data_IF_667970732592
#
_entry.id   IF_667970732592
#
_cell.length_a   1.000
_cell.length_b   1.000
_cell.length_c   1.000
_cell.angle_alpha   90.00
_cell.angle_beta   90.00
_cell.angle_gamma   90.00
#
_symmetry.space_group_name_H-M   'P 1'
#
loop_
_entity.id
_entity.type
_entity.pdbx_description
1 polymer ?
#
# COMPACT_ATOMS: atom_id res chain seq x y z
N UNK A 1 -0.91 24.79 -17.71
CA UNK A 1 0.59 25.51 -17.95
C UNK A 1 0.52 24.28 -18.95
N UNK A 2 1.40 24.14 -20.50
CA UNK A 2 1.71 23.30 -21.09
C UNK A 2 3.23 23.12 -21.26
N UNK A 3 3.60 21.78 -20.64
CA UNK A 3 5.21 21.54 -20.72
C UNK A 3 5.38 20.38 -21.87
N UNK A 4 6.68 20.34 -21.99
CA UNK A 4 7.02 19.36 -22.77
C UNK A 4 7.29 17.98 -22.45
N UNK A 5 6.87 16.62 -22.70
CA UNK A 5 7.57 15.74 -22.16
C UNK A 5 8.77 14.98 -22.19
N UNK A 6 9.32 14.97 -21.32
CA UNK A 6 11.53 14.65 -21.76
C UNK A 6 11.13 13.20 -22.71
N UNK A 7 10.62 12.48 -22.30
CA UNK A 7 10.48 10.80 -23.07
C UNK A 7 9.97 11.11 -24.64
N UNK A 8 8.90 11.49 -24.82
CA UNK A 8 8.48 11.60 -25.71
C UNK A 8 7.54 12.62 -26.89
N UNK A 9 8.01 13.94 -25.78
CA UNK A 9 7.56 15.17 -26.54
C UNK A 9 6.52 15.60 -26.59
N UNK A 10 5.16 14.72 -25.92
CA UNK A 10 3.99 15.09 -25.69
C UNK A 10 3.97 16.44 -25.20
N UNK A 11 2.96 17.16 -25.14
CA UNK A 11 2.16 18.41 -24.53
C UNK A 11 1.62 17.70 -23.38
N UNK A 12 2.01 18.38 -21.93
CA UNK A 12 1.30 18.13 -20.77
C UNK A 12 0.65 18.94 -20.00
N UNK A 13 -0.66 19.22 -20.05
CA UNK A 13 -1.48 20.15 -19.18
C UNK A 13 -1.40 20.28 -18.18
N UNK A 14 -0.56 20.48 -17.04
CA UNK A 14 0.02 20.58 -15.87
C UNK A 14 -0.45 21.88 -15.01
N UNK A 15 -1.38 21.30 -14.11
CA UNK A 15 -1.34 22.48 -13.12
C UNK A 15 -0.07 23.24 -12.68
N UNK A 16 0.12 24.45 -12.13
CA UNK A 16 0.42 25.66 -11.62
C UNK A 16 1.38 24.82 -10.54
N UNK A 17 0.80 24.49 -9.60
CA UNK A 17 0.77 23.83 -8.39
C UNK A 17 1.62 22.17 -8.01
N UNK A 18 1.56 21.47 -9.19
CA UNK A 18 1.29 20.24 -9.29
C UNK A 18 3.33 19.78 -9.44
N UNK A 19 3.93 19.43 -8.62
CA UNK A 19 5.42 19.07 -7.94
C UNK A 19 6.22 17.64 -9.27
N UNK A 20 5.22 17.13 -9.47
CA UNK A 20 5.01 15.68 -10.48
C UNK A 20 4.09 15.67 -11.23
N UNK A 21 4.45 15.38 -12.54
CA UNK A 21 3.22 15.38 -14.08
C UNK A 21 3.63 13.90 -14.39
N UNK A 22 2.47 13.18 -14.79
CA UNK A 22 2.94 11.99 -15.55
C UNK A 22 2.28 12.19 -17.26
N UNK A 23 2.96 11.64 -17.95
CA UNK A 23 2.72 11.66 -19.22
C UNK A 23 1.60 10.84 -19.40
N UNK A 24 0.24 11.43 -20.30
CA UNK A 24 -1.04 10.56 -21.06
C UNK A 24 -0.79 9.46 -21.44
N UNK A 25 0.24 9.87 -22.49
CA UNK A 25 0.77 9.27 -23.82
C UNK A 25 1.87 7.68 -23.39
N UNK A 26 2.88 8.08 -22.91
CA UNK A 26 3.93 7.03 -22.64
C UNK A 26 4.24 6.65 -21.12
N UNK A 27 3.48 7.46 -20.29
CA UNK A 27 3.15 6.79 -18.80
C UNK A 27 4.18 7.10 -17.84
N UNK A 28 5.75 8.11 -18.37
CA UNK A 28 6.54 8.80 -17.58
C UNK A 28 6.08 9.97 -16.65
N UNK A 29 6.22 9.38 -15.14
CA UNK A 29 6.31 10.76 -14.90
C UNK A 29 7.58 11.88 -14.14
N UNK A 30 7.69 12.84 -14.65
CA UNK A 30 8.79 13.63 -14.17
C UNK A 30 8.77 15.15 -13.27
N UNK A 31 9.69 15.71 -12.81
CA UNK A 31 9.42 16.36 -12.09
C UNK A 31 9.08 18.00 -13.00
N UNK A 32 8.75 18.44 -12.35
CA UNK A 32 8.08 19.47 -13.19
C UNK A 32 9.30 20.82 -13.76
N UNK A 33 9.74 20.99 -12.74
CA UNK A 33 11.33 21.84 -12.75
C UNK A 33 11.90 21.33 -14.10
N UNK A 34 12.29 20.05 -14.45
CA UNK A 34 12.74 19.47 -15.75
C UNK A 34 12.54 19.44 -16.87
N UNK A 35 11.20 19.61 -16.98
CA UNK A 35 10.01 20.09 -18.10
C UNK A 35 10.30 21.41 -19.12
N UNK A 36 10.24 21.19 -19.81
CA UNK A 36 10.59 22.61 -21.06
C UNK A 36 9.28 23.18 -21.05
N UNK A 37 8.69 24.26 -21.24
CA UNK A 37 7.88 25.25 -20.69
C UNK A 37 7.33 25.21 -22.51
N UNK A 38 6.11 24.52 -22.74
CA UNK A 38 5.71 25.04 -24.08
C UNK A 38 4.82 25.89 -23.80
N UNK A 39 3.89 26.12 -23.21
CA UNK A 39 3.28 27.54 -22.82
C UNK A 39 2.57 27.65 -21.39
N UNK A 40 3.07 29.48 -20.93
CA UNK A 40 3.08 29.35 -19.26
C UNK A 40 1.38 29.09 -19.55
N UNK A 41 0.62 29.70 -19.58
CA UNK A 41 -0.24 29.73 -19.61
C UNK A 41 -1.03 28.52 -20.68
N UNK A 42 -2.24 27.71 -20.10
CA UNK A 42 -3.26 26.69 -20.78
C UNK A 42 -3.99 27.56 -21.93
N UNK A 43 -3.58 27.59 -23.05
CA UNK A 43 -4.61 27.63 -24.02
C UNK A 43 -6.50 27.39 -23.64
N UNK A 44 -7.17 28.34 -23.76
CA UNK A 44 -8.98 28.01 -23.25
C UNK A 44 -9.68 26.36 -23.88
N UNK A 45 -8.76 26.66 -25.41
CA UNK A 45 -9.36 25.22 -26.31
C UNK A 45 -8.44 24.64 -26.49
N UNK A 46 -7.45 24.39 -25.45
CA UNK A 46 -6.13 23.49 -25.73
C UNK A 46 -7.20 21.84 -25.23
N UNK A 47 -7.09 21.21 -26.55
CA UNK A 47 -7.53 19.39 -26.09
C UNK A 47 -6.00 18.68 -26.17
N UNK A 48 -5.38 17.92 -25.81
CA UNK A 48 -4.62 16.69 -25.69
C UNK A 48 -5.23 15.90 -27.25
N UNK A 49 -3.58 15.90 -28.46
CA UNK A 49 -4.23 15.27 -29.19
C UNK A 49 -4.55 13.81 -28.78
N UNK A 50 -5.28 13.03 -29.90
CA UNK A 50 -5.75 11.80 -29.30
C UNK A 50 -4.39 10.67 -29.69
N UNK A 51 -3.47 11.16 -30.55
CA UNK A 51 -2.39 10.44 -30.88
C UNK A 51 -1.90 11.53 -30.98
N UNK A 52 -0.02 10.93 -30.42
CA UNK A 52 1.09 11.74 -30.90
C UNK A 52 2.17 10.75 -31.32
N UNK A 53 3.01 11.82 -32.02
CA UNK A 53 4.18 10.69 -32.70
C UNK A 53 5.10 11.69 -32.17
N UNK A 54 6.30 10.97 -31.34
CA UNK A 54 7.33 11.33 -30.69
C UNK A 54 8.19 12.05 -31.80
N UNK A 55 8.80 13.29 -31.64
CA UNK A 55 9.94 13.93 -32.72
C UNK A 55 10.72 13.67 -32.56
N UNK A 56 11.81 13.68 -33.22
CA UNK A 56 13.07 13.07 -33.97
C UNK A 56 14.29 13.26 -32.75
N UNK A 57 14.17 14.48 -31.80
CA UNK A 57 14.87 14.85 -30.40
C UNK A 57 14.65 14.16 -29.65
N UNK A 58 13.58 13.23 -29.32
CA UNK A 58 13.51 12.92 -28.11
C UNK A 58 13.93 11.21 -28.02
N UNK A 59 14.22 10.70 -26.79
CA UNK A 59 14.43 9.43 -27.05
C UNK A 59 13.69 8.50 -26.82
N UNK A 60 12.15 8.57 -27.15
CA UNK A 60 11.48 7.90 -27.58
C UNK A 60 11.34 7.12 -28.82
N UNK A 61 11.07 5.76 -29.28
CA UNK A 61 11.15 5.22 -30.13
C UNK A 61 10.07 6.02 -31.13
N UNK A 62 10.62 6.85 -32.55
CA UNK A 62 10.56 8.17 -32.82
C UNK A 62 9.28 7.91 -33.77
N UNK A 63 8.58 6.83 -34.18
CA UNK A 63 7.91 6.20 -35.44
C UNK A 63 6.64 5.70 -35.05
N UNK A 64 6.26 5.46 -33.88
CA UNK A 64 5.59 4.79 -33.04
C UNK A 64 4.05 5.78 -32.79
N UNK A 65 2.49 5.85 -33.68
CA UNK A 65 2.34 6.82 -32.72
C UNK A 65 1.37 6.42 -31.35
N UNK A 66 1.63 7.00 -30.17
CA UNK A 66 1.02 7.16 -28.71
C UNK A 66 -0.06 7.14 -28.60
N UNK A 67 -1.37 6.38 -27.94
CA UNK A 67 -2.37 7.05 -27.59
C UNK A 67 -2.10 7.90 -26.30
N UNK A 68 -3.45 8.81 -26.24
CA UNK A 68 -3.55 9.52 -25.27
C UNK A 68 -4.79 8.61 -24.33
N UNK A 69 -4.31 8.17 -22.85
CA UNK A 69 -5.12 7.83 -21.75
C UNK A 69 -5.68 8.88 -21.09
N UNK A 70 -6.95 8.88 -21.25
CA UNK A 70 -7.43 9.86 -19.94
C UNK A 70 -7.37 9.70 -18.68
N UNK A 71 -7.45 10.69 -18.10
CA UNK A 71 -6.96 10.01 -16.11
C UNK A 71 -8.55 9.71 -16.27
N UNK A 72 -8.33 8.13 -15.54
CA UNK A 72 -9.44 7.98 -14.69
C UNK A 72 -10.17 8.55 -14.05
N UNK A 73 -11.32 8.68 -14.43
CA UNK A 73 -12.44 9.10 -13.18
C UNK A 73 -11.74 8.95 -11.65
N UNK A 74 -11.93 9.93 -11.29
CA UNK A 74 -11.60 10.58 -9.53
C UNK A 74 -11.37 9.27 -8.12
N UNK A 75 -12.03 8.00 -9.16
CA UNK A 75 -11.91 6.84 -8.05
C UNK A 75 -11.47 5.61 -8.04
N UNK A 76 -10.54 5.82 -8.90
CA UNK A 76 -9.67 4.59 -9.72
C UNK A 76 -7.91 4.97 -9.66
N UNK A 77 -7.65 4.98 -8.96
CA UNK A 77 -5.82 5.99 -8.71
C UNK A 77 -5.15 4.33 -7.43
N UNK A 78 -4.80 3.41 -7.63
CA UNK A 78 -3.87 2.73 -7.06
C UNK A 78 -2.55 2.70 -7.69
N UNK A 79 -2.24 2.51 -8.91
CA UNK A 79 -0.81 2.29 -9.30
C UNK A 79 0.49 3.17 -9.81
N UNK A 80 0.12 4.28 -9.01
CA UNK A 80 1.32 5.22 -9.58
C UNK A 80 2.69 5.44 -9.00
N UNK A 81 2.66 4.83 -8.21
CA UNK A 81 3.70 4.58 -7.36
C UNK A 81 5.39 3.91 -7.57
N UNK A 82 4.94 2.78 -8.78
CA UNK A 82 5.98 1.93 -8.89
C UNK A 82 7.30 2.37 -9.54
N UNK A 83 7.06 3.52 -10.37
CA UNK A 83 8.17 3.62 -11.91
C UNK A 83 8.82 4.56 -11.14
N UNK A 84 8.64 5.31 -9.63
CA UNK A 84 10.11 5.95 -9.03
C UNK A 84 10.84 5.36 -8.45
N UNK A 85 10.86 4.08 -8.02
CA UNK A 85 11.64 3.25 -7.82
C UNK A 85 12.44 2.57 -8.55
N UNK A 86 12.14 2.37 -9.89
CA UNK A 86 12.94 1.73 -10.80
C UNK A 86 14.29 2.86 -11.32
N UNK A 87 13.72 3.86 -11.33
CA UNK A 87 15.06 5.04 -11.91
C UNK A 87 16.19 4.99 -10.95
N UNK A 88 16.21 4.47 -9.72
CA UNK A 88 17.07 5.09 -8.59
C UNK A 88 17.53 3.52 -8.41
N UNK A 89 16.95 2.11 -9.02
CA UNK A 89 17.98 1.23 -8.93
C UNK A 89 18.23 0.95 -10.30
N UNK A 90 18.62 1.70 -11.24
CA UNK A 90 19.35 1.24 -12.38
C UNK A 90 20.76 2.32 -12.31
N UNK A 91 20.47 3.32 -11.47
CA UNK A 91 21.69 3.91 -11.17
C UNK A 91 22.38 3.12 -10.41
N UNK A 92 21.98 2.68 -9.56
CA UNK A 92 22.78 1.94 -7.79
C UNK A 92 23.54 0.77 -9.11
N UNK A 93 22.91 -0.04 -9.72
CA UNK A 93 23.65 -1.06 -10.52
C UNK A 93 24.88 -1.03 -11.49
N UNK A 94 24.96 0.72 -12.24
CA UNK A 94 25.88 0.83 -12.87
C UNK A 94 27.34 1.85 -11.80
N UNK A 95 26.45 2.27 -10.68
CA UNK A 95 27.92 2.85 -9.26
C UNK A 95 28.33 1.72 -8.64
N UNK A 96 27.65 0.63 -8.23
CA UNK A 96 28.72 -0.20 -7.96
C UNK A 96 29.18 -1.23 -8.63
N UNK A 97 28.96 -1.63 -10.01
CA UNK A 97 29.65 -2.18 -10.60
C UNK A 97 30.84 -1.22 -10.76
N UNK A 98 31.03 -0.10 -11.65
CA UNK A 98 32.07 1.06 -11.67
C UNK A 98 32.92 0.76 -10.52
N UNK A 99 32.34 0.90 -9.21
CA UNK A 99 33.81 1.01 -8.49
C UNK A 99 34.06 -0.29 -8.17
N UNK A 100 34.00 -1.34 -8.49
CA UNK A 100 34.35 -2.66 -8.28
C UNK A 100 35.23 -3.72 -8.90
N UNK A 101 35.85 -3.14 -9.80
CA UNK A 101 36.61 -3.58 -11.49
C UNK A 101 38.16 -4.10 -10.78
N UNK A 102 38.22 -5.50 -9.84
CA UNK A 102 39.64 -6.08 -10.06
C UNK A 102 39.99 -6.61 -11.91
N UNK A 103 41.20 -5.78 -12.22
CA UNK A 103 41.64 -6.62 -13.46
C UNK A 103 42.27 -7.91 -13.15
N UNK A 104 41.57 -8.72 -13.60
CA UNK A 104 42.13 -9.90 -14.19
C UNK A 104 41.41 -10.54 -15.49
N UNK A 105 42.47 -10.88 -16.33
CA UNK A 105 42.78 -11.94 -17.48
C UNK A 105 42.46 -12.84 -16.70
N UNK A 106 41.63 -13.93 -17.17
CA UNK A 106 41.69 -15.48 -16.63
C UNK A 106 40.52 -16.41 -17.18
N UNK A 107 40.19 -16.92 -18.10
CA UNK A 107 39.26 -18.28 -18.44
C UNK A 107 39.23 -19.14 -17.19
N UNK A 108 38.74 -19.15 -16.23
CA UNK A 108 38.52 -20.07 -15.33
C UNK A 108 37.24 -20.14 -14.94
N UNK A 109 36.08 -21.18 -14.55
CA UNK A 109 35.06 -21.17 -14.22
C UNK A 109 34.38 -20.82 -13.12
N UNK A 110 33.39 -19.61 -13.59
CA UNK A 110 32.58 -18.64 -12.19
C UNK A 110 31.86 -19.56 -11.39
N UNK A 111 32.96 -20.13 -10.19
CA UNK A 111 32.35 -20.29 -8.88
C UNK A 111 31.67 -18.51 -8.29
N UNK A 112 30.48 -18.68 -8.04
CA UNK A 112 30.10 -17.65 -7.80
C UNK A 112 30.03 -17.04 -6.42
N UNK A 113 31.45 -16.29 -6.10
CA UNK A 113 31.93 -16.49 -4.54
C UNK A 113 31.11 -15.18 -4.28
N UNK A 114 30.41 -15.78 -3.27
CA UNK A 114 29.68 -14.71 -2.38
C UNK A 114 30.87 -13.25 -1.97
N UNK A 115 29.93 -12.23 -2.29
CA UNK A 115 30.81 -11.45 -2.18
C UNK A 115 30.77 -10.72 -0.61
N UNK A 116 31.74 -10.46 0.09
CA UNK A 116 31.90 -10.14 1.38
C UNK A 116 30.61 -8.68 1.50
N UNK A 117 29.87 -9.27 2.43
CA UNK A 117 28.59 -8.60 3.03
C UNK A 117 27.82 -9.03 3.89
N UNK A 118 27.02 -8.19 4.82
CA UNK A 118 26.01 -8.75 5.81
C UNK A 118 25.27 -10.01 5.34
N UNK A 119 25.08 -10.89 5.99
CA UNK A 119 24.92 -12.33 6.38
C UNK A 119 23.34 -12.20 6.50
N UNK A 120 21.91 -12.85 6.26
CA UNK A 120 20.54 -12.39 6.49
C UNK A 120 20.93 -12.52 8.01
N UNK A 121 21.38 -13.11 8.77
CA UNK A 121 21.02 -13.08 9.86
C UNK A 121 21.34 -12.01 10.62
N UNK A 122 23.00 -11.62 10.24
CA UNK A 122 23.24 -10.39 10.57
C UNK A 122 22.07 -9.02 10.35
N UNK A 123 21.12 -9.10 9.47
CA UNK A 123 20.19 -8.17 8.86
C UNK A 123 19.46 -8.31 9.88
N UNK A 124 18.60 -9.55 10.43
CA UNK A 124 17.70 -9.94 10.94
C UNK A 124 18.14 -9.20 12.42
N UNK A 125 18.96 -9.16 12.62
CA UNK A 125 20.27 -8.67 14.27
C UNK A 125 20.08 -7.26 14.21
N UNK A 126 19.69 -6.62 13.66
CA UNK A 126 20.16 -4.76 13.62
C UNK A 126 18.77 -4.46 13.55
N UNK A 127 18.67 -3.02 14.43
CA UNK A 127 17.66 -2.24 14.29
C UNK A 127 17.42 -1.47 13.12
N UNK A 128 16.63 -1.37 12.45
CA UNK A 128 16.52 -0.31 11.30
C UNK A 128 16.32 1.15 11.70
N UNK A 129 15.51 0.68 12.62
CA UNK A 129 14.80 2.25 13.18
C UNK A 129 15.35 3.23 13.69
N UNK A 130 16.55 3.64 13.23
CA UNK A 130 17.36 4.50 13.65
C UNK A 130 18.29 5.33 12.27
N UNK A 131 18.51 6.41 12.80
CA UNK A 131 19.28 7.42 11.59
C UNK A 131 20.30 6.72 10.65
N UNK A 132 20.59 7.47 9.64
CA UNK A 132 20.91 6.85 8.20
C UNK A 132 22.49 6.62 9.02
N UNK A 133 23.53 7.80 9.64
CA UNK A 133 24.50 7.35 10.51
C UNK A 133 24.89 6.13 11.20
N UNK A 134 24.00 5.62 12.10
CA UNK A 134 23.89 4.51 13.39
C UNK A 134 23.36 3.39 12.61
N UNK A 135 22.77 3.35 11.23
CA UNK A 135 22.59 2.59 10.37
C UNK A 135 23.82 1.94 9.57
N UNK A 136 24.27 2.97 8.85
CA UNK A 136 25.57 3.31 8.59
C UNK A 136 26.24 2.16 9.03
N UNK A 137 26.88 2.56 10.16
CA UNK A 137 27.66 2.08 11.33
C UNK A 137 27.88 0.40 11.53
N UNK A 138 26.57 0.11 11.67
CA UNK A 138 25.69 -0.87 12.47
C UNK A 138 26.42 -2.03 11.16
N UNK A 139 25.79 -1.99 9.94
CA UNK A 139 25.15 -2.84 8.33
C UNK A 139 26.97 -2.35 7.87
N UNK A 140 27.79 -1.61 8.19
CA UNK A 140 29.17 -1.31 7.08
C UNK A 140 28.58 -1.09 5.72
N UNK A 141 27.30 0.08 5.61
CA UNK A 141 26.93 0.47 4.65
C UNK A 141 27.53 1.79 4.18
N UNK A 142 27.15 2.05 2.57
CA UNK A 142 27.73 3.62 2.30
C UNK A 142 26.79 4.50 2.07
N UNK A 143 26.52 5.73 2.27
CA UNK A 143 25.07 6.61 2.38
C UNK A 143 25.64 7.41 1.10
N UNK A 144 24.44 7.28 0.18
CA UNK A 144 24.63 8.29 -1.30
C UNK A 144 23.16 8.89 -0.73
N UNK A 145 23.74 10.16 -1.06
CA UNK A 145 22.31 11.17 -0.57
C UNK A 145 21.41 10.57 0.48
N UNK A 146 20.10 10.54 0.11
CA UNK A 146 19.41 10.18 1.04
C UNK A 146 19.19 8.70 1.26
N UNK A 147 19.69 7.90 0.09
CA UNK A 147 20.26 6.44 0.09
C UNK A 147 21.52 5.98 1.26
N UNK A 148 21.08 4.77 1.66
CA UNK A 148 21.87 4.11 2.08
C UNK A 148 22.12 2.51 1.43
N UNK A 149 23.20 2.54 1.01
CA UNK A 149 23.41 0.77 0.32
C UNK A 149 24.21 -0.26 1.16
N UNK A 150 23.73 -1.47 1.60
CA UNK A 150 24.39 -2.55 2.30
C UNK A 150 24.75 -3.25 1.35
N UNK A 151 25.99 -3.86 1.44
CA UNK A 151 26.08 -5.63 0.30
C UNK A 151 25.92 -6.71 1.10
N UNK A 152 24.97 -7.52 0.53
CA UNK A 152 24.39 -8.52 1.45
C UNK A 152 25.09 -9.96 0.81
N UNK A 153 25.89 -10.75 1.89
CA UNK A 153 26.53 -12.01 1.48
C UNK A 153 25.56 -13.05 1.32
N UNK A 154 24.84 -13.51 0.08
CA UNK A 154 23.43 -14.13 -0.12
C UNK A 154 23.28 -14.43 -1.50
N UNK A 155 23.52 -15.62 -1.80
CA UNK A 155 23.63 -16.12 -3.43
C UNK A 155 22.56 -15.36 -4.32
N UNK A 156 21.18 -15.43 -4.11
CA UNK A 156 20.63 -14.29 -4.59
C UNK A 156 20.68 -13.01 -4.52
N UNK A 157 20.94 -12.21 -3.64
CA UNK A 157 20.53 -10.72 -3.45
C UNK A 157 22.15 -10.70 -3.05
N UNK A 158 22.60 -8.92 -3.76
CA UNK A 158 23.57 -8.57 -3.53
C UNK A 158 23.81 -7.31 -2.70
N UNK A 159 22.30 -6.37 -2.33
CA UNK A 159 22.84 -5.73 -1.59
C UNK A 159 20.93 -4.93 -1.11
N UNK A 160 20.76 -4.60 -0.49
CA UNK A 160 19.73 -3.59 0.26
C UNK A 160 20.25 -2.35 0.25
N UNK A 161 18.96 -1.22 -0.07
CA UNK A 161 18.82 0.04 0.00
C UNK A 161 17.59 0.45 1.05
N UNK A 162 17.66 1.10 1.60
CA UNK A 162 17.32 1.94 2.45
C UNK A 162 17.09 3.58 2.06
N UNK A 163 16.02 4.04 1.62
CA UNK A 163 16.13 5.53 1.61
C UNK A 163 15.40 5.94 2.56
N UNK A 164 15.90 7.38 3.09
CA UNK A 164 15.58 8.32 3.99
C UNK A 164 14.61 9.37 3.51
N UNK A 165 13.46 10.40 4.19
CA UNK A 165 12.97 11.64 3.38
C UNK A 165 14.24 12.78 4.64
N UNK A 166 14.79 13.77 3.87
CA UNK A 166 15.59 14.35 4.11
C UNK A 166 15.20 15.18 5.37
N UNK A 167 13.94 15.28 5.05
CA UNK A 167 12.76 16.02 5.97
C UNK A 167 12.99 15.85 7.17
N UNK A 168 12.66 14.28 7.23
CA UNK A 168 12.78 13.22 8.50
C UNK A 168 14.13 12.11 8.37
N UNK A 169 14.98 12.65 8.83
CA UNK A 169 16.23 11.63 8.42
C UNK A 169 16.12 10.97 10.13
N UNK A 170 15.33 10.82 10.65
CA UNK A 170 15.25 10.09 11.64
C UNK A 170 14.93 8.60 11.94
N UNK A 171 14.51 8.09 10.63
CA UNK A 171 14.42 6.46 10.02
C UNK A 171 14.51 6.01 8.94
N UNK A 172 14.66 5.00 8.16
CA UNK A 172 14.18 4.64 6.28
C UNK A 172 12.74 4.88 6.40
N UNK A 173 12.11 5.25 5.23
CA UNK A 173 11.05 5.53 5.32
C UNK A 173 10.72 4.23 4.35
N UNK A 174 11.35 3.67 3.41
CA UNK A 174 11.08 2.49 2.79
C UNK A 174 12.93 1.49 2.43
N UNK A 175 12.77 0.21 2.17
CA UNK A 175 13.67 -0.18 2.27
C UNK A 175 13.76 -0.88 0.74
N UNK A 176 14.87 -1.38 -0.30
CA UNK A 176 14.51 -2.56 -1.37
C UNK A 176 15.93 -3.51 -1.57
N UNK A 177 15.51 -4.82 -1.55
CA UNK A 177 15.96 -6.17 -1.55
C UNK A 177 16.56 -5.73 -3.25
N UNK A 178 17.34 -5.99 -3.84
CA UNK A 178 18.15 -6.41 -4.96
C UNK A 178 18.45 -7.45 -5.42
N UNK A 179 18.34 -8.32 -6.26
CA UNK A 179 18.68 -9.58 -7.05
C UNK A 179 20.31 -9.28 -7.44
N UNK A 180 20.95 -10.48 -6.95
CA UNK A 180 22.07 -10.33 -8.18
C UNK A 180 22.25 -10.41 -9.34
N UNK A 181 22.75 -10.22 -10.67
CA UNK A 181 22.71 -9.85 -11.70
C UNK A 181 22.83 -11.70 -12.06
N UNK A 182 21.73 -12.50 -12.93
CA UNK A 182 21.49 -13.80 -13.39
C UNK A 182 21.23 -14.59 -12.10
N UNK A 183 21.14 -13.94 -10.84
CA UNK A 183 20.20 -15.08 -10.10
C UNK A 183 19.25 -15.17 -10.33
N UNK A 184 18.45 -16.52 -10.54
CA UNK A 184 17.19 -17.27 -10.61
C UNK A 184 16.23 -16.24 -9.48
N UNK A 185 15.11 -15.81 -9.70
CA UNK A 185 13.94 -15.31 -8.92
C UNK A 185 13.38 -16.77 -8.08
N UNK A 186 13.31 -16.60 -6.68
CA UNK A 186 12.97 -17.90 -6.12
C UNK A 186 11.07 -17.26 -5.69
N UNK A 187 10.54 -18.33 -6.37
CA UNK A 187 9.00 -18.28 -6.36
C UNK A 187 8.43 -18.32 -5.28
N UNK A 188 9.31 -19.68 -3.81
CA UNK A 188 8.82 -19.83 -2.54
C UNK A 188 8.54 -18.86 -1.91
N UNK A 189 10.03 -17.43 -1.60
CA UNK A 189 10.07 -16.64 -0.75
C UNK A 189 8.91 -15.66 -1.30
N UNK A 190 8.35 -15.41 -2.43
CA UNK A 190 7.27 -14.67 -2.81
C UNK A 190 5.95 -15.00 -2.63
N UNK A 191 6.13 -15.84 -2.50
CA UNK A 191 4.80 -16.88 -1.68
C UNK A 191 4.66 -17.12 -0.83
N UNK A 192 5.78 -17.45 0.34
CA UNK A 192 6.13 -17.12 1.26
C UNK A 192 5.27 -15.56 2.28
N UNK A 193 6.09 -14.24 1.78
CA UNK A 193 5.64 -13.13 1.17
C UNK A 193 4.54 -13.06 1.26
N UNK A 194 3.87 -13.33 0.55
CA UNK A 194 2.53 -13.38 -0.16
C UNK A 194 1.09 -14.06 0.70
N UNK A 195 1.51 -15.13 1.55
CA UNK A 195 0.69 -15.89 2.54
C UNK A 195 0.50 -15.37 3.55
N UNK A 196 1.75 -14.19 4.24
CA UNK A 196 1.86 -13.55 5.41
C UNK A 196 1.41 -12.23 5.83
N UNK A 197 1.00 -11.64 4.36
CA UNK A 197 -0.01 -10.09 3.67
C UNK A 197 -1.29 -9.99 3.54
N UNK A 198 -1.88 -10.19 4.56
CA UNK A 198 -3.57 -10.13 3.95
C UNK A 198 -4.44 -9.34 3.42
N UNK A 199 -3.89 -10.57 2.26
CA UNK A 199 -5.03 -10.62 0.96
C UNK A 199 -4.15 -10.67 -0.01
N UNK A 200 -3.17 -11.05 -0.14
CA UNK A 200 -1.89 -11.63 -0.79
C UNK A 200 -1.33 -10.71 -1.52
N UNK A 201 -0.33 -11.08 -2.24
CA UNK A 201 0.48 -9.90 -3.30
C UNK A 201 -0.62 -10.01 -4.37
N UNK A 202 -1.11 -8.90 -4.87
CA UNK A 202 -2.02 -8.89 -6.48
C UNK A 202 -0.78 -8.45 -7.46
N UNK A 203 -0.58 -9.41 -8.56
CA UNK A 203 0.48 -8.72 -9.52
C UNK A 203 1.64 -8.18 -9.21
N UNK A 204 1.90 -8.95 -7.78
CA UNK A 204 3.35 -8.54 -7.30
C UNK A 204 3.41 -7.46 -6.36
N UNK A 205 2.57 -6.97 -6.02
CA UNK A 205 1.91 -5.27 -5.00
C UNK A 205 0.88 -5.34 -4.00
N UNK A 206 1.37 -5.54 -2.33
CA UNK A 206 0.13 -5.17 -1.77
C UNK A 206 0.57 -3.91 -1.08
N UNK A 207 -0.84 -3.63 -0.47
CA UNK A 207 -1.09 -2.12 -0.17
C UNK A 207 -2.67 -2.62 0.54
N UNK A 208 -1.61 -2.14 2.44
CA UNK A 208 -2.77 -1.65 3.39
C UNK A 208 -2.78 -0.19 3.68
N UNK A 209 -4.40 -0.27 2.71
CA UNK A 209 -5.22 1.29 2.98
C UNK A 209 -3.89 2.27 2.88
N UNK A 210 -3.30 2.24 1.74
CA UNK A 210 -2.39 3.81 1.95
C UNK A 210 -1.81 3.78 2.91
N UNK A 211 -1.13 3.18 3.87
CA UNK A 211 -0.16 2.87 5.35
C UNK A 211 0.95 2.57 4.75
N UNK A 212 1.04 1.13 4.30
CA UNK A 212 2.16 0.39 3.94
C UNK A 212 2.25 -0.15 2.84
N UNK A 213 3.09 -0.30 1.86
CA UNK A 213 3.08 -0.97 0.42
C UNK A 213 4.68 -2.09 0.64
N UNK A 214 3.79 -3.35 -0.03
CA UNK A 214 5.10 -4.20 -0.50
C UNK A 214 5.07 -4.17 -1.77
N UNK A 215 6.29 -4.82 -2.39
CA UNK A 215 6.22 -4.76 -3.93
C UNK A 215 7.38 -5.88 -4.44
N UNK A 216 6.65 -6.77 -5.06
CA UNK A 216 8.03 -7.99 -5.57
C UNK A 216 8.27 -7.71 -7.51
N UNK A 217 8.65 -7.57 -7.69
CA UNK A 217 9.12 -8.03 -9.34
C UNK A 217 9.25 -9.65 -9.66
N UNK A 218 8.46 -9.77 -10.03
CA UNK A 218 9.19 -11.47 -10.46
C UNK A 218 9.60 -11.90 -11.57
N UNK A 219 10.49 -10.74 -12.42
CA UNK A 219 11.41 -10.20 -13.56
C UNK A 219 12.63 -10.19 -12.81
N UNK A 220 12.79 -9.16 -11.87
CA UNK A 220 14.39 -8.70 -11.21
C UNK A 220 14.28 -9.37 -10.09
N UNK A 221 13.39 -10.05 -9.40
CA UNK A 221 13.21 -10.52 -8.07
C UNK A 221 13.24 -9.73 -7.54
N UNK A 222 13.25 -8.21 -7.25
CA UNK A 222 13.32 -7.23 -6.55
C UNK A 222 12.17 -7.04 -5.38
N UNK A 223 12.45 -6.99 -4.12
CA UNK A 223 11.53 -7.35 -2.57
C UNK A 223 11.75 -5.67 -2.30
N UNK A 224 10.73 -4.96 -2.09
CA UNK A 224 10.47 -3.45 -1.69
C UNK A 224 9.82 -3.39 -0.76
N UNK A 225 9.55 -3.03 0.43
CA UNK A 225 8.77 -2.66 1.66
C UNK A 225 9.06 -0.69 1.97
N UNK A 226 7.62 -0.33 1.80
CA UNK A 226 7.33 1.38 2.36
C UNK A 226 6.35 1.80 3.38
N UNK A 227 7.08 2.32 3.76
CA UNK A 227 5.88 3.31 4.77
C UNK A 227 5.70 4.35 3.75
N UNK A 228 3.92 4.56 3.49
CA UNK A 228 3.81 5.30 2.47
C UNK A 228 3.50 7.08 2.83
N UNK A 229 3.85 7.15 4.29
CA UNK A 229 3.62 8.69 5.11
C UNK A 229 2.15 8.36 5.26
N UNK A 230 1.89 9.43 6.10
CA UNK A 230 0.44 9.64 6.59
C UNK A 230 -0.43 10.95 5.55
N UNK A 231 -0.59 10.25 4.28
CA UNK A 231 -1.23 11.52 4.14
C UNK A 231 -3.06 12.02 4.72
N UNK A 232 -3.01 11.33 6.06
CA UNK A 232 -3.70 11.65 6.81
C UNK A 232 -3.48 11.04 8.11
N UNK A 233 -2.40 11.80 9.23
CA UNK A 233 -2.43 12.21 10.40
C UNK A 233 -1.69 10.72 11.07
N UNK A 234 -0.94 9.96 10.70
CA UNK A 234 -0.13 9.26 11.25
C UNK A 234 0.86 10.06 11.80
N UNK A 235 1.30 8.75 13.32
CA UNK A 235 2.74 9.34 14.01
C UNK A 235 3.55 9.28 13.57
N UNK A 236 5.14 9.73 13.69
CA UNK A 236 6.19 9.17 13.67
C UNK A 236 6.67 7.76 13.92
N UNK A 237 6.31 7.83 15.26
CA UNK A 237 6.22 6.28 16.21
C UNK A 237 5.21 5.22 15.55
N UNK A 238 4.06 5.42 14.94
CA UNK A 238 3.56 4.31 14.23
C UNK A 238 4.19 3.60 12.94
N UNK A 239 4.84 4.91 11.64
CA UNK A 239 5.40 4.63 10.75
C UNK A 239 6.87 3.88 11.10
N UNK A 240 7.49 4.21 11.97
CA UNK A 240 8.40 3.11 12.73
C UNK A 240 8.28 1.83 12.61
N UNK A 241 7.10 1.85 13.70
CA UNK A 241 6.89 0.77 13.70
C UNK A 241 6.28 -0.23 12.48
N UNK A 242 5.28 0.21 11.78
CA UNK A 242 5.30 -0.20 10.62
C UNK A 242 6.85 -0.74 9.55
N UNK A 243 7.57 -0.12 9.68
CA UNK A 243 8.70 -0.13 8.59
C UNK A 243 9.39 -1.43 9.85
N UNK A 244 9.19 -1.45 10.97
CA UNK A 244 10.42 -2.44 11.47
C UNK A 244 9.30 -4.16 11.31
N UNK A 245 7.78 -3.83 11.65
CA UNK A 245 7.15 -5.21 11.30
C UNK A 245 7.42 -5.42 10.09
N UNK A 246 7.54 -4.73 8.63
CA UNK A 246 7.49 -4.69 7.54
C UNK A 246 9.40 -5.90 7.22
N UNK A 247 9.81 -5.18 7.58
CA UNK A 247 11.34 -5.79 8.00
C UNK A 247 11.70 -7.03 7.97
N UNK A 248 11.18 -7.52 9.71
CA UNK A 248 10.62 -8.93 9.99
C UNK A 248 10.27 -9.98 9.19
N UNK A 249 9.37 -8.54 8.65
CA UNK A 249 8.40 -9.72 7.79
C UNK A 249 9.05 -10.58 6.46
N UNK A 250 9.37 -9.42 5.33
CA UNK A 250 10.55 -9.64 4.46
C UNK A 250 11.77 -10.74 4.66
N UNK A 251 12.66 -10.07 5.51
CA UNK A 251 13.77 -10.87 6.26
C UNK A 251 12.99 -12.31 6.21
N UNK A 252 12.19 -12.92 7.03
CA UNK A 252 12.08 -14.02 7.04
C UNK A 252 11.23 -14.60 6.45
N UNK A 253 10.39 -14.55 5.34
CA UNK A 253 9.89 -14.69 4.42
C UNK A 253 10.62 -14.92 3.38
N UNK A 254 11.41 -14.02 2.97
CA UNK A 254 12.72 -14.06 1.28
C UNK A 254 13.86 -14.93 2.11
N UNK A 255 14.63 -14.37 3.09
CA UNK A 255 15.72 -15.49 3.66
C UNK A 255 15.63 -16.57 4.59
N UNK A 256 14.45 -16.53 5.21
CA UNK A 256 13.99 -17.46 6.23
C UNK A 256 15.05 -17.28 7.99
N UNK A 257 15.04 -15.74 7.70
CA UNK A 257 16.00 -15.28 8.69
C UNK A 257 15.19 -14.51 10.00
N UNK A 258 15.38 -14.50 10.99
CA UNK A 258 14.83 -13.98 12.12
C UNK A 258 13.66 -14.87 12.43
N UNK A 259 12.70 -13.92 13.94
CA UNK A 259 11.34 -14.55 14.25
C UNK A 259 10.67 -14.46 13.20
N UNK A 260 10.29 -13.61 12.34
CA UNK A 260 9.40 -12.92 11.80
C UNK A 260 8.79 -11.82 12.54
N UNK A 261 7.54 -10.60 12.18
CA UNK A 261 7.02 -9.97 13.04
C UNK A 261 6.05 -11.15 14.25
N UNK A 262 5.77 -10.36 15.13
CA UNK A 262 4.88 -10.68 16.25
C UNK A 262 3.36 -11.18 15.39
N UNK A 263 2.58 -10.98 16.19
CA UNK A 263 0.91 -11.14 15.97
C UNK A 263 0.71 -8.99 16.61
N UNK A 264 1.43 -8.78 17.22
CA UNK A 264 1.17 -7.04 17.47
C UNK A 264 1.78 -6.71 16.72
N UNK A 265 3.28 -7.20 16.46
CA UNK A 265 3.64 -6.28 15.38
C UNK A 265 3.29 -5.94 13.63
N UNK A 266 2.73 -7.28 13.83
CA UNK A 266 1.91 -7.48 12.35
C UNK A 266 0.56 -7.10 12.06
N UNK A 267 0.28 -6.73 13.52
CA UNK A 267 -1.20 -5.77 13.17
C UNK A 267 -1.24 -4.09 12.78
N UNK A 268 0.75 -3.66 12.82
CA UNK A 268 0.72 -2.43 12.40
C UNK A 268 0.87 -2.10 10.60
N UNK A 269 0.76 -3.63 10.19
CA UNK A 269 1.31 -3.60 8.83
C UNK A 269 -0.28 -4.50 8.47
N UNK A 270 -1.39 -4.27 9.08
CA UNK A 270 -2.67 -4.46 8.43
C UNK A 270 -3.21 -6.03 8.68
N UNK A 271 -2.12 -7.08 9.66
CA UNK A 271 -2.76 -8.59 10.32
C UNK A 271 -4.08 -7.59 10.96
N UNK A 272 -5.37 -8.75 10.23
CA UNK A 272 -6.58 -8.65 11.20
C UNK A 272 -6.76 -8.48 12.84
N UNK A 273 -7.60 -8.12 13.38
CA UNK A 273 -7.97 -7.84 14.33
C UNK A 273 -8.95 -8.76 14.93
N UNK A 274 -9.14 -9.89 16.09
CA UNK A 274 -10.32 -10.16 16.05
C UNK A 274 -11.69 -9.47 16.12
N UNK A 275 -12.46 -10.31 15.37
CA UNK A 275 -13.15 -9.18 15.00
C UNK A 275 -14.65 -8.58 15.92
N UNK A 276 -14.45 -10.07 16.90
CA UNK A 276 -15.02 -9.44 18.33
C UNK A 276 -14.54 -8.25 19.24
N UNK A 277 -13.40 -7.43 18.34
CA UNK A 277 -12.51 -6.51 18.79
C UNK A 277 -12.96 -5.18 18.28
N UNK A 278 -14.62 -5.16 17.44
CA UNK A 278 -15.42 -4.15 17.06
C UNK A 278 -16.47 -3.95 17.95
N UNK A 279 -16.74 -4.79 18.75
CA UNK A 279 -17.94 -4.74 19.78
C UNK A 279 -17.61 -4.03 20.50
N UNK A 280 -16.52 -3.56 21.23
CA UNK A 280 -16.19 -2.61 22.42
C UNK A 280 -15.17 -1.29 21.94
N UNK A 281 -15.93 -1.43 20.91
CA UNK A 281 -15.59 0.56 20.37
C UNK A 281 -16.49 1.11 21.01
N UNK A 282 -15.91 2.90 21.40
CA UNK A 282 -16.98 3.83 22.14
C UNK A 282 -17.58 4.15 21.14
N UNK A 283 -18.99 4.17 21.08
CA UNK A 283 -19.90 4.53 20.21
C UNK A 283 -19.96 6.02 20.49
N UNK A 284 -19.54 6.73 21.88
CA UNK A 284 -19.47 8.12 21.78
C UNK A 284 -18.26 8.54 21.62
N UNK A 285 -17.26 8.03 21.04
CA UNK A 285 -16.03 9.17 20.60
C UNK A 285 -16.46 9.78 19.61
N UNK A 286 -15.94 11.11 19.62
CA UNK A 286 -16.38 12.08 18.80
C UNK A 286 -15.16 11.70 17.42
N UNK A 287 -15.48 12.97 16.63
CA UNK A 287 -14.49 12.54 15.33
C UNK A 287 -13.06 13.32 15.70
N UNK A 288 -13.02 14.54 17.12
CA UNK A 288 -12.16 14.95 17.48
C UNK A 288 -10.68 14.14 18.22
N UNK A 289 -11.49 12.85 18.40
CA UNK A 289 -11.07 11.92 19.40
C UNK A 289 -10.95 10.96 18.76
N UNK A 290 -11.59 10.48 17.96
CA UNK A 290 -11.70 9.47 17.04
C UNK A 290 -10.51 8.92 16.44
N UNK A 291 -9.01 9.72 15.74
CA UNK A 291 -8.31 9.16 14.81
C UNK A 291 -7.85 8.80 15.81
N UNK A 292 -7.28 9.35 17.39
CA UNK A 292 -6.10 8.49 18.43
C UNK A 292 -6.85 7.33 19.27
N UNK A 293 -8.38 7.56 19.76
CA UNK A 293 -8.70 6.50 19.88
C UNK A 293 -8.81 5.29 19.53
N UNK A 294 -8.88 4.94 17.99
CA UNK A 294 -9.02 4.26 16.95
C UNK A 294 -7.55 3.43 17.20
N UNK A 295 -6.54 4.44 16.39
CA UNK A 295 -5.66 3.84 16.51
C UNK A 295 -4.52 3.70 17.34
N UNK A 296 -4.72 3.95 19.01
CA UNK A 296 -4.66 3.16 19.51
C UNK A 296 -5.35 1.92 20.33
N UNK A 297 -6.53 2.00 19.46
CA UNK A 297 -7.46 0.38 20.05
C UNK A 297 -6.82 -0.23 18.88
N UNK A 298 -6.87 -0.17 17.67
CA UNK A 298 -6.82 -1.10 16.74
C UNK A 298 -5.09 -0.65 15.63
N UNK A 299 -3.96 -0.82 16.62
CA UNK A 299 -2.49 -1.04 15.74
C UNK A 299 -2.98 -0.91 14.46
N UNK A 300 -2.13 -0.23 13.70
CA UNK A 300 -2.18 -0.53 12.18
C UNK A 300 -3.73 0.38 11.24
N UNK A 301 -4.51 1.24 12.25
CA UNK A 301 -5.61 1.03 11.18
C UNK A 301 -5.16 2.12 10.40
N UNK A 302 -5.84 2.56 9.37
CA UNK A 302 -5.31 3.46 8.63
C UNK A 302 -6.55 4.92 8.58
N UNK A 303 -6.03 5.75 7.89
CA UNK A 303 -6.61 7.14 8.36
C UNK A 303 -6.97 7.68 6.96
N UNK A 304 -8.60 8.28 6.89
CA UNK A 304 -8.60 9.06 5.33
C UNK A 304 -9.69 10.43 5.84
N UNK A 305 -9.22 11.62 5.48
CA UNK A 305 -9.79 12.93 5.80
C UNK A 305 -10.43 13.13 4.74
N UNK A 306 -10.38 12.92 3.49
CA UNK A 306 -10.58 13.41 2.25
C UNK A 306 -12.09 14.37 1.96
N UNK A 307 -13.11 13.59 3.04
CA UNK A 307 -14.61 14.27 3.06
C UNK A 307 -14.70 14.55 4.38
N UNK A 308 -14.82 13.12 4.77
CA UNK A 308 -15.25 12.10 6.17
C UNK A 308 -13.57 11.83 6.85
N UNK A 309 -13.81 11.91 8.74
CA UNK A 309 -12.63 10.97 8.82
C UNK A 309 -13.03 9.16 8.49
N UNK A 310 -12.59 8.70 8.06
CA UNK A 310 -12.57 7.45 7.61
C UNK A 310 -11.55 6.50 8.39
N UNK A 311 -11.75 5.49 9.21
CA UNK A 311 -10.71 4.92 10.24
C UNK A 311 -11.00 3.07 9.60
N UNK A 312 -10.12 2.92 8.78
CA UNK A 312 -10.05 1.49 7.91
C UNK A 312 -9.10 0.33 9.46
N UNK A 313 -10.09 -0.98 9.83
CA UNK A 313 -9.19 -1.54 10.51
C UNK A 313 -9.23 -3.26 9.58
N UNK A 314 -8.20 -3.62 9.52
CA UNK A 314 -8.24 -5.08 9.30
C UNK A 314 -9.25 -6.17 10.62
N UNK A 315 -10.17 -7.29 9.87
CA UNK A 315 -11.01 -7.87 10.78
C UNK A 315 -10.55 -9.29 10.84
N UNK A 316 -10.67 -10.40 11.56
CA UNK A 316 -10.67 -11.49 11.54
C UNK A 316 -11.98 -12.00 10.93
N UNK A 317 -12.14 -12.13 9.74
CA UNK A 317 -13.22 -12.70 9.65
C UNK A 317 -13.61 -13.67 8.09
N UNK A 318 -13.81 -15.02 8.04
CA UNK A 318 -13.62 -15.68 6.86
C UNK A 318 -14.53 -14.94 5.50
N UNK A 319 -15.72 -13.82 5.54
CA UNK A 319 -16.33 -13.61 4.88
C UNK A 319 -16.45 -11.78 4.45
N UNK A 320 -15.31 -11.13 5.90
CA UNK A 320 -14.99 -9.69 6.31
C UNK A 320 -13.60 -9.68 6.26
N UNK A 321 -12.71 -8.76 5.41
CA UNK A 321 -11.30 -8.20 5.24
C UNK A 321 -10.89 -7.17 6.66
N UNK A 322 -12.07 -6.30 6.35
CA UNK A 322 -11.72 -4.85 7.19
C UNK A 322 -13.17 -4.15 7.40
N UNK A 323 -13.21 -3.32 8.74
CA UNK A 323 -13.92 -2.28 8.82
C UNK A 323 -13.87 -1.02 8.42
N UNK A 324 -14.59 -0.13 7.96
CA UNK A 324 -14.34 1.34 7.61
C UNK A 324 -15.72 1.49 8.30
N UNK A 325 -14.81 2.37 9.27
CA UNK A 325 -15.93 3.67 10.68
C UNK A 325 -15.33 4.77 9.72
N UNK A 326 -17.36 5.44 9.58
CA UNK A 326 -16.98 6.76 9.27
C UNK A 326 -17.34 7.62 10.54
N UNK A 327 -16.65 8.88 10.50
CA UNK A 327 -17.05 9.90 11.21
C UNK A 327 -17.37 11.28 10.87
N UNK A 328 -18.71 11.97 10.55
CA UNK A 328 -19.14 13.37 9.29
C UNK A 328 -17.75 14.21 9.98
N UNK A 329 -17.04 14.88 9.13
CA UNK A 329 -16.24 16.20 9.80
C UNK A 329 -16.87 17.34 10.33
N UNK A 330 -17.59 17.07 11.46
CA UNK A 330 -18.27 18.34 11.99
C UNK A 330 -17.92 18.13 13.45
N UNK A 331 -17.88 19.33 13.89
CA UNK A 331 -17.65 19.53 15.67
C UNK A 331 -18.44 18.35 16.52
N UNK A 332 -18.05 17.91 17.23
CA UNK A 332 -18.93 16.56 18.21
C UNK A 332 -19.10 15.48 17.21
N UNK A 333 -19.18 15.49 16.03
CA UNK A 333 -19.65 13.97 15.32
C UNK A 333 -19.33 13.14 15.59
N UNK A 334 -19.93 12.07 16.12
CA UNK A 334 -20.03 10.37 16.32
C UNK A 334 -19.63 9.89 15.38
N UNK A 335 -19.70 8.39 15.28
CA UNK A 335 -19.33 7.24 14.46
C UNK A 335 -20.98 7.42 14.15
N UNK A 336 -21.00 7.43 12.70
CA UNK A 336 -22.43 7.45 11.61
C UNK A 336 -22.53 6.37 10.73
N UNK A 337 -21.61 5.48 10.52
CA UNK A 337 -21.70 4.12 9.43
C UNK A 337 -20.22 3.36 10.01
N UNK A 338 -20.50 1.86 9.59
CA UNK A 338 -19.62 0.95 9.68
C UNK A 338 -19.77 0.50 8.25
N UNK A 339 -18.77 0.06 7.13
CA UNK A 339 -18.85 -0.82 5.91
C UNK A 339 -17.67 -1.49 6.45
N UNK A 340 -18.44 -2.96 6.18
CA UNK A 340 -17.69 -4.09 6.23
C UNK A 340 -16.97 -5.02 4.81
N UNK A 341 -15.87 -4.38 4.59
CA UNK A 341 -15.87 -4.92 3.04
C UNK A 341 -15.46 -6.52 3.05
N UNK A 342 -16.06 -7.34 2.09
CA UNK A 342 -16.09 -9.03 2.00
C UNK A 342 -15.06 -9.09 1.44
N UNK A 343 -14.35 -10.08 1.39
CA UNK A 343 -13.17 -10.95 0.74
C UNK A 343 -14.20 -11.71 -0.59
N UNK A 344 -13.16 -12.13 -1.07
CA UNK A 344 -12.94 -12.87 -2.60
C UNK A 344 -14.42 -13.58 -2.14
N UNK A 345 -13.93 -14.39 -1.41
CA UNK A 345 -15.21 -15.63 -1.01
C UNK A 345 -16.50 -15.10 -0.87
N UNK A 346 -17.01 -13.58 0.12
CA UNK A 346 -18.29 -13.18 0.48
C UNK A 346 -19.32 -13.25 -0.64
N UNK A 347 -18.83 -13.12 -2.13
CA UNK A 347 -20.13 -12.96 -2.96
C UNK A 347 -21.05 -14.04 -3.26
N UNK A 348 -19.67 -15.99 -3.01
CA UNK A 348 -20.48 -17.10 -3.01
C UNK A 348 -21.30 -17.26 -2.01
N UNK A 349 -20.71 -16.80 -0.82
CA UNK A 349 -21.15 -17.22 0.71
C UNK A 349 -22.51 -16.44 1.02
N UNK A 350 -22.14 -15.27 0.51
CA UNK A 350 -23.59 -14.39 0.81
C UNK A 350 -25.33 -15.24 1.60
N UNK A 351 -25.51 -15.72 0.60
CA UNK A 351 -26.57 -16.85 1.06
C UNK A 351 -26.75 -17.33 2.26
N UNK A 352 -25.70 -17.86 2.34
CA UNK A 352 -25.08 -18.40 3.85
C UNK A 352 -24.84 -17.54 5.35
N UNK A 353 -24.47 -16.75 4.78
CA UNK A 353 -24.06 -15.26 5.67
C UNK A 353 -25.76 -14.83 6.08
N UNK A 354 -26.64 -14.75 4.85
CA UNK A 354 -27.99 -13.73 5.11
C UNK A 354 -28.95 -15.14 6.37
N UNK A 355 -28.62 -16.44 5.88
CA UNK A 355 -29.67 -17.87 6.47
C UNK A 355 -28.94 -18.02 8.01
N UNK A 356 -27.20 -17.56 8.17
CA UNK A 356 -27.30 -17.61 9.53
C UNK A 356 -27.43 -16.26 10.18
N UNK A 357 -27.69 -14.97 9.57
CA UNK A 357 -27.91 -13.95 10.50
C UNK A 357 -29.89 -13.85 10.51
N UNK A 358 -30.61 -14.54 9.57
CA UNK A 358 -31.72 -14.90 10.19
C UNK A 358 -32.04 -15.63 10.96
N UNK A 359 -31.03 -16.37 11.61
CA UNK A 359 -31.49 -17.10 13.07
C UNK A 359 -30.81 -16.79 14.32
N UNK A 360 -30.37 -15.84 14.10
CA UNK A 360 -30.12 -14.58 15.14
C UNK A 360 -30.50 -13.47 15.71
N UNK A 361 -30.58 -12.79 14.25
CA UNK A 361 -31.08 -11.33 14.62
C UNK A 361 -32.66 -11.37 13.38
N UNK A 362 -33.72 -11.83 12.94
CA UNK A 362 -34.74 -12.94 12.87
C UNK A 362 -34.77 -12.04 11.02
N UNK A 363 -36.20 -12.50 10.69
CA UNK A 363 -35.84 -12.35 9.13
C UNK A 363 -35.54 -11.13 8.20
N UNK A 364 -35.05 -11.03 6.80
CA UNK A 364 -34.24 -10.16 7.08
C UNK A 364 -35.91 -9.77 5.40
N UNK A 365 -35.72 -8.34 5.76
CA UNK A 365 -36.05 -7.90 4.27
C UNK A 365 -35.50 -7.64 3.34
N UNK A 366 -36.35 -8.44 2.42
CA UNK A 366 -35.31 -8.30 0.94
C UNK A 366 -35.67 -6.94 -0.14
N UNK A 367 -34.36 -6.30 -0.71
CA UNK A 367 -34.77 -5.51 -1.32
C UNK A 367 -34.27 -5.21 -3.15
N UNK A 368 -35.31 -5.54 -3.59
CA UNK A 368 -34.74 -5.78 -5.18
C UNK A 368 -34.01 -4.62 -5.46
N UNK A 369 -32.54 -4.75 -5.70
CA UNK A 369 -31.22 -3.40 -6.21
C UNK A 369 -31.37 -3.31 -7.88
N UNK A 370 -31.58 -4.50 -8.37
CA UNK A 370 -31.63 -4.47 -9.94
C UNK A 370 -32.61 -5.15 -9.96
N UNK A 371 -33.76 -5.29 -10.51
CA UNK A 371 -34.74 -6.78 -10.81
C UNK A 371 -34.72 -7.28 -12.24
N UNK A 372 -33.62 -6.44 -12.97
CA UNK A 372 -33.75 -7.05 -14.42
C UNK A 372 -32.52 -8.10 -14.27
N UNK A 373 -31.39 -7.99 -13.31
CA UNK A 373 -30.04 -7.62 -12.85
C UNK A 373 -30.27 -9.24 -12.05
N UNK A 374 -31.78 -9.44 -11.30
CA UNK A 374 -31.63 -10.64 -10.16
C UNK A 374 -30.96 -9.93 -8.89
N UNK A 375 -30.84 -8.54 -8.99
CA UNK A 375 -29.73 -8.55 -7.67
C UNK A 375 -30.35 -7.95 -6.33
N UNK A 376 -30.28 -8.06 -5.66
CA UNK A 376 -31.07 -8.12 -4.55
C UNK A 376 -30.10 -7.78 -2.95
N UNK A 377 -30.42 -6.94 -2.05
CA UNK A 377 -29.81 -6.47 -0.75
C UNK A 377 -30.33 -7.10 0.12
N UNK A 378 -30.46 -7.86 1.53
CA UNK A 378 -30.92 -7.97 2.44
C UNK A 378 -30.46 -7.17 4.04
N UNK A 379 -31.81 -6.35 4.35
CA UNK A 379 -31.38 -5.69 5.67
C UNK A 379 -32.47 -6.57 6.44
N UNK A 380 -31.38 -6.32 7.45
CA UNK A 380 -31.70 -6.56 9.26
C UNK A 380 -32.17 -5.43 10.15
N UNK A 381 -33.46 -5.56 10.46
CA UNK A 381 -33.20 -4.51 11.45
C UNK A 381 -33.12 -4.83 12.99
N UNK A 382 -32.01 -4.43 13.64
CA UNK A 382 -31.84 -4.26 15.27
C UNK A 382 -32.29 -3.56 15.73
N UNK A 383 -33.21 -3.25 16.93
CA UNK A 383 -33.39 -1.88 17.45
C UNK A 383 -33.55 -0.92 16.73
N UNK A 384 -32.52 0.03 17.12
CA UNK A 384 -32.47 1.25 16.43
C UNK A 384 -31.16 1.41 15.02
N UNK A 385 -30.68 -0.11 14.86
CA UNK A 385 -29.88 -0.43 13.53
C UNK A 385 -30.35 -1.07 12.86
N UNK A 386 -29.77 -0.46 11.76
CA UNK A 386 -30.07 -1.66 10.12
C UNK A 386 -28.50 -2.16 9.75
N UNK A 387 -28.41 -3.55 9.17
CA UNK A 387 -27.63 -4.03 8.54
C UNK A 387 -27.92 -4.34 7.25
N UNK A 388 -27.58 -3.95 6.17
CA UNK A 388 -27.74 -3.79 4.83
C UNK A 388 -26.15 -4.41 4.57
N UNK A 389 -26.78 -6.25 3.80
CA UNK A 389 -26.09 -6.88 3.43
C UNK A 389 -26.26 -6.94 2.02
N UNK A 390 -25.25 -6.24 1.15
CA UNK A 390 -24.81 -6.15 -0.30
C UNK A 390 -24.31 -7.32 -0.84
N UNK A 391 -23.90 -6.84 -1.99
CA UNK A 391 -23.23 -7.82 -3.17
C UNK A 391 -21.96 -8.79 -2.72
N UNK A 392 -21.27 -7.62 -2.16
CA UNK A 392 -19.41 -7.61 -1.65
C UNK A 392 -19.13 -6.74 -0.74
N UNK A 393 -20.47 -6.31 0.18
CA UNK A 393 -20.14 -5.52 1.54
C UNK A 393 -21.34 -5.61 2.43
N UNK A 394 -20.90 -5.99 3.48
CA UNK A 394 -21.82 -5.51 4.86
C UNK A 394 -21.99 -4.14 5.56
N UNK A 395 -23.03 -3.52 5.40
CA UNK A 395 -23.13 -1.92 6.31
C UNK A 395 -24.25 -1.87 7.18
N UNK A 396 -23.20 -1.58 7.87
CA UNK A 396 -24.17 -0.75 9.65
C UNK A 396 -24.87 0.31 9.94
N UNK A 397 -25.88 0.76 9.89
CA UNK A 397 -26.40 2.04 9.58
C UNK A 397 -27.03 2.38 11.13
N UNK A 398 -27.74 3.82 11.39
CA UNK A 398 -28.41 3.63 12.58
C UNK A 398 -28.70 5.15 12.11
N UNK A 399 -29.96 5.66 13.10
CA UNK A 399 -29.96 7.06 13.13
C UNK A 399 -29.72 8.02 13.89
N UNK A 400 -28.42 9.17 13.27
CA UNK A 400 -28.32 10.51 14.27
C UNK A 400 -28.91 10.06 16.16
N UNK A 401 -28.14 10.24 16.71
CA UNK A 401 -28.11 10.28 18.09
C UNK A 401 -28.86 8.97 18.54
N UNK A 402 -29.15 7.55 17.72
CA UNK A 402 -29.78 6.25 18.31
C UNK A 402 -28.71 4.96 18.09
N UNK A 403 -27.51 5.51 18.23
CA UNK A 403 -26.65 3.96 18.86
C UNK A 403 -26.70 3.96 20.04
N UNK A 404 -26.74 2.54 20.14
CA UNK A 404 -26.84 2.15 21.78
C UNK A 404 -25.84 0.64 21.73
N UNK A 405 -24.98 0.58 22.68
CA UNK A 405 -24.00 -0.59 23.20
C UNK A 405 -24.45 -1.68 22.99
N UNK A 406 -26.35 -1.85 23.19
CA UNK A 406 -26.75 -3.48 23.60
C UNK A 406 -26.94 -3.77 22.05
N UNK A 407 -27.22 -2.66 21.15
CA UNK A 407 -27.95 -3.37 19.69
C UNK A 407 -26.82 -3.52 18.63
N UNK A 408 -25.57 -2.62 19.30
CA UNK A 408 -24.06 -2.89 18.21
C UNK A 408 -23.88 -4.02 18.64
N UNK A 409 -23.63 -4.41 19.88
CA UNK A 409 -22.81 -5.60 20.35
C UNK A 409 -23.91 -6.91 19.81
N UNK A 410 -25.09 -6.64 19.55
CA UNK A 410 -25.89 -7.58 19.28
C UNK A 410 -25.96 -7.99 17.99
N UNK A 411 -25.28 -7.03 17.25
CA UNK A 411 -25.37 -7.18 15.58
C UNK A 411 -23.38 -7.61 15.35
N UNK A 412 -22.85 -6.47 16.03
CA UNK A 412 -21.32 -7.49 16.18
C UNK A 412 -21.17 -9.10 16.18
N UNK A 413 -21.62 -9.22 17.54
CA UNK A 413 -22.06 -10.49 17.94
C UNK A 413 -22.59 -12.15 16.59
N UNK A 414 -23.60 -11.04 16.36
CA UNK A 414 -24.24 -11.79 15.34
C UNK A 414 -23.30 -12.37 14.08
N UNK A 415 -23.12 -11.03 13.39
CA UNK A 415 -22.07 -11.56 11.87
C UNK A 415 -20.50 -11.95 12.46
N UNK A 416 -20.21 -11.81 13.57
CA UNK A 416 -19.08 -12.64 14.33
C UNK A 416 -19.14 -13.54 14.39
N UNK A 417 -19.90 -14.60 14.49
CA UNK A 417 -20.81 -16.01 14.97
C UNK A 417 -20.86 -16.42 13.51
N UNK A 418 -21.68 -15.81 12.37
CA UNK A 418 -21.63 -16.06 10.89
C UNK A 418 -20.55 -16.34 10.08
N UNK A 419 -19.83 -17.34 10.41
CA UNK A 419 -18.16 -17.66 9.79
C UNK A 419 -18.69 -18.62 8.46
#
# INVERSE_FOLDING_TARGET
MILECRQCGAPLDVKPDATLTKCRYCGTTSERRLLRTVSAETPRDFRPPPQWIPPPHVPAPSNLPLTYHPAPPRGAVIGALAAGIMAAVLGVTVALVTLGKPRSSGKGGVVATVLPGKTPQELAAVRIDQTRENLAKALSGNPLGSMLAVSVSHPRYQSISFMYDDKEPAFPHSFTLVQRSGATVEPKGIEALGSRLHGGLVDGSWNWAGLVAVNTDAKTGLVSATVLGGRVGGTSAQAKAQLVAMWKLVLHAVFGAGSGPTAEEARWIGAPHPFAALETIDLTTTVDKAAATLTQKFPGAALSTFIELGVTVAVDHPLLWNAELSYPNEKGGTLRIVALRGTKAFPARREALVGCLEGKLGKAKVQDRDFLAKKRDYEFTVGKLWINIGETDARVHWFPGRLNAPDWKRVMNALGACR
#
